data_IF_119619803259
#
_entry.id   IF_119619803259
#
_cell.length_a   1.000
_cell.length_b   1.000
_cell.length_c   1.000
_cell.angle_alpha   90.00
_cell.angle_beta   90.00
_cell.angle_gamma   90.00
#
_symmetry.space_group_name_H-M   'P 1'
#
loop_
_entity.id
_entity.type
_entity.pdbx_description
1 polymer ?
#
# COMPACT_ATOMS: atom_id res chain seq x y z
N UNK A 1 -20.67 -19.13 0.81
CA UNK A 1 -19.08 -19.84 0.82
C UNK A 1 -18.94 -20.53 1.84
N UNK A 2 -17.98 -21.48 1.56
CA UNK A 2 -17.43 -22.58 2.60
C UNK A 2 -16.12 -21.51 2.55
N UNK A 3 -15.33 -21.96 3.96
CA UNK A 3 -14.04 -21.61 4.36
C UNK A 3 -12.90 -21.56 3.38
N UNK A 4 -13.00 -22.33 2.93
CA UNK A 4 -11.60 -22.67 1.68
C UNK A 4 -11.94 -22.20 0.80
N UNK A 5 -12.82 -21.30 -0.14
CA UNK A 5 -13.03 -20.75 -0.98
C UNK A 5 -12.67 -19.08 -0.27
N UNK A 6 -13.08 -18.96 0.81
CA UNK A 6 -13.05 -17.66 1.45
C UNK A 6 -11.48 -17.47 1.68
N UNK A 7 -10.90 -18.28 2.11
CA UNK A 7 -8.95 -18.46 2.16
C UNK A 7 -8.55 -18.04 0.89
N UNK A 8 -9.04 -18.81 -0.02
CA UNK A 8 -8.82 -18.48 -1.53
C UNK A 8 -8.82 -17.35 -1.50
N UNK A 9 -10.32 -16.29 -1.63
CA UNK A 9 -10.24 -15.29 -1.58
C UNK A 9 -9.09 -14.65 -1.44
N UNK A 10 -9.08 -14.89 0.10
CA UNK A 10 -8.04 -14.09 0.86
C UNK A 10 -6.32 -13.96 0.57
N UNK A 11 -6.33 -15.54 0.19
CA UNK A 11 -4.94 -15.43 -0.30
C UNK A 11 -4.81 -14.85 -1.84
N UNK A 12 -6.05 -14.43 -2.63
CA UNK A 12 -5.70 -13.74 -3.94
C UNK A 12 -5.92 -12.15 -3.62
N UNK A 13 -6.29 -11.30 -2.44
CA UNK A 13 -6.48 -10.22 -2.20
C UNK A 13 -5.04 -9.87 -1.36
N UNK A 14 -4.57 -11.06 -0.37
CA UNK A 14 -2.86 -10.65 -0.17
C UNK A 14 -2.05 -10.62 -1.21
N UNK A 15 -2.49 -11.51 -2.75
CA UNK A 15 -1.24 -11.24 -3.92
C UNK A 15 -1.45 -10.23 -4.08
N UNK A 16 -2.64 -9.28 -4.55
CA UNK A 16 -2.80 -7.83 -5.04
C UNK A 16 -2.18 -7.03 -4.13
N UNK A 17 -2.62 -7.45 -2.64
CA UNK A 17 -1.65 -6.45 -2.01
C UNK A 17 0.07 -5.92 -2.30
N UNK A 18 0.49 -7.44 -2.33
CA UNK A 18 2.17 -7.46 -2.39
C UNK A 18 2.55 -6.80 -4.08
N UNK A 19 1.50 -7.17 -4.95
CA UNK A 19 1.82 -7.02 -6.27
C UNK A 19 2.09 -5.48 -6.71
N UNK A 20 0.62 -4.63 -5.83
CA UNK A 20 0.34 -3.31 -6.04
C UNK A 20 1.17 -2.21 -5.14
N UNK A 21 2.40 -2.60 -4.96
CA UNK A 21 3.37 -1.92 -4.26
C UNK A 21 4.71 -2.35 -5.04
N UNK A 22 4.71 -3.27 -6.42
CA UNK A 22 5.97 -3.41 -6.72
C UNK A 22 6.26 -1.81 -7.68
N UNK A 23 5.39 -1.35 -8.52
CA UNK A 23 5.79 -0.09 -9.27
C UNK A 23 5.71 1.77 -8.45
N UNK A 24 4.85 1.63 -7.05
CA UNK A 24 5.32 2.31 -6.39
C UNK A 24 6.74 2.55 -5.73
N UNK A 25 7.28 1.46 -5.48
CA UNK A 25 8.58 1.08 -5.24
C UNK A 25 9.58 1.15 -5.67
N UNK A 26 9.42 1.40 -7.33
CA UNK A 26 10.70 1.12 -8.34
C UNK A 26 10.64 2.53 -8.40
N UNK A 27 9.26 3.02 -8.26
CA UNK A 27 9.47 5.05 -8.96
C UNK A 27 10.39 5.76 -7.19
N UNK A 28 10.09 5.28 -5.88
CA UNK A 28 10.61 5.49 -4.82
C UNK A 28 12.16 5.36 -4.76
N UNK A 29 12.23 4.29 -5.37
CA UNK A 29 14.10 3.78 -5.57
C UNK A 29 14.36 4.93 -6.38
N UNK A 30 14.13 4.98 -7.66
CA UNK A 30 14.64 5.71 -8.90
C UNK A 30 14.54 7.19 -8.05
N UNK A 31 13.92 8.27 -7.59
CA UNK A 31 13.47 9.40 -6.77
C UNK A 31 14.99 9.59 -6.01
N UNK A 32 15.22 7.89 -4.66
CA UNK A 32 15.69 8.06 -3.82
C UNK A 32 17.64 8.11 -4.83
N UNK A 33 17.50 7.57 -5.75
CA UNK A 33 19.37 7.19 -6.50
C UNK A 33 19.10 8.96 -6.08
N UNK A 34 18.31 9.18 -7.55
CA UNK A 34 18.66 10.71 -8.09
C UNK A 34 18.65 11.59 -6.76
N UNK A 35 17.99 11.38 -5.90
CA UNK A 35 18.51 12.75 -4.82
C UNK A 35 19.62 11.95 -4.40
N UNK A 36 20.28 10.80 -3.86
CA UNK A 36 21.30 10.41 -3.44
C UNK A 36 22.35 10.64 -4.41
N UNK A 37 22.68 10.56 -5.69
CA UNK A 37 23.45 10.93 -6.31
C UNK A 37 23.50 12.70 -6.67
N UNK A 38 22.65 13.26 -5.89
CA UNK A 38 22.97 14.85 -6.27
C UNK A 38 22.56 14.98 -7.78
N UNK A 39 21.61 14.65 -8.31
CA UNK A 39 21.05 15.00 -9.48
C UNK A 39 19.89 14.92 -9.58
N UNK A 40 18.75 15.64 -8.24
CA UNK A 40 17.43 16.05 -8.40
C UNK A 40 17.80 16.79 -6.73
N UNK A 41 17.88 18.01 -7.34
CA UNK A 41 18.30 18.50 -5.71
C UNK A 41 18.10 20.11 -5.77
N UNK A 42 18.03 21.00 -4.76
CA UNK A 42 17.44 22.28 -5.05
C UNK A 42 17.67 23.06 -6.19
N UNK A 43 18.99 23.15 -6.58
CA UNK A 43 19.41 23.60 -7.31
C UNK A 43 18.93 23.42 -9.40
N UNK A 44 17.78 21.99 -9.58
CA UNK A 44 17.57 21.23 -10.23
C UNK A 44 16.16 21.93 -10.66
N UNK A 45 16.52 22.11 -12.40
CA UNK A 45 15.21 23.00 -13.16
C UNK A 45 13.94 23.14 -12.40
N UNK A 46 13.13 23.77 -12.50
CA UNK A 46 11.80 23.81 -11.83
C UNK A 46 11.00 23.20 -12.53
N UNK A 47 10.67 23.33 -13.87
CA UNK A 47 9.94 22.87 -14.44
C UNK A 47 9.81 21.02 -13.88
N UNK A 48 11.32 20.57 -14.01
CA UNK A 48 11.79 18.95 -13.98
C UNK A 48 11.48 18.67 -12.67
N UNK A 49 11.18 19.34 -11.62
CA UNK A 49 11.42 19.27 -9.92
C UNK A 49 9.65 19.12 -9.61
N UNK A 50 9.04 19.77 -10.30
CA UNK A 50 7.62 19.94 -10.48
C UNK A 50 7.28 18.46 -11.64
N UNK A 51 7.76 18.19 -12.27
CA UNK A 51 7.31 16.89 -12.97
C UNK A 51 7.78 15.52 -11.89
N UNK A 52 8.78 15.46 -11.21
CA UNK A 52 9.06 14.38 -10.48
C UNK A 52 7.91 14.52 -9.07
N UNK A 53 7.72 15.75 -8.57
CA UNK A 53 6.66 15.84 -7.56
C UNK A 53 5.61 15.22 -7.78
N UNK A 54 4.34 15.88 -9.31
CA UNK A 54 3.74 14.63 -9.94
C UNK A 54 3.45 13.90 -10.42
N UNK A 55 4.67 12.95 -10.94
CA UNK A 55 5.00 11.73 -10.94
C UNK A 55 4.58 11.02 -9.84
N UNK A 56 5.83 11.25 -8.17
CA UNK A 56 5.44 10.60 -7.23
C UNK A 56 4.39 10.79 -6.39
N UNK A 57 3.32 12.20 -6.54
CA UNK A 57 2.09 11.99 -5.88
C UNK A 57 0.85 10.67 -6.66
N UNK A 58 1.56 11.13 -7.82
CA UNK A 58 0.49 10.17 -8.77
C UNK A 58 0.39 8.39 -8.26
N UNK A 59 2.16 8.01 -8.53
CA UNK A 59 1.97 6.84 -7.89
C UNK A 59 1.71 7.12 -6.35
N UNK A 60 1.82 7.61 -5.59
CA UNK A 60 1.58 7.89 -4.19
C UNK A 60 -0.20 7.49 -4.03
N UNK A 61 -0.89 8.04 -4.88
CA UNK A 61 -2.42 8.43 -5.42
C UNK A 61 -2.91 6.66 -5.71
N UNK A 62 -2.20 6.27 -6.65
CA UNK A 62 -2.51 5.00 -6.86
C UNK A 62 -2.17 3.43 -6.29
N UNK A 63 -0.95 3.85 -5.24
CA UNK A 63 -0.91 3.22 -4.19
C UNK A 63 -1.29 3.41 -3.15
N UNK A 64 -2.31 4.39 -2.56
CA UNK A 64 -3.21 4.02 -1.38
C UNK A 64 -4.18 4.06 -1.96
N UNK A 65 -4.67 4.36 -3.03
CA UNK A 65 -6.10 3.69 -3.72
C UNK A 65 -6.36 2.00 -3.26
N UNK A 66 -5.24 1.78 -4.26
CA UNK A 66 -4.79 -0.05 -4.56
C UNK A 66 -4.93 -0.35 -2.87
N UNK A 67 -4.08 0.08 -1.66
CA UNK A 67 -4.10 -0.37 -0.27
C UNK A 67 -5.34 -0.39 0.34
N UNK A 68 -6.33 0.31 0.24
CA UNK A 68 -7.20 0.59 0.81
C UNK A 68 -8.41 -0.09 0.11
N UNK A 69 -8.64 -0.13 -1.12
CA UNK A 69 -9.32 -1.21 -1.72
C UNK A 69 -9.23 -2.64 -0.76
N UNK A 70 -8.25 -3.32 -0.84
CA UNK A 70 -7.69 -4.50 -1.18
C UNK A 70 -7.57 -4.54 0.49
N UNK A 71 -7.37 -3.74 1.70
CA UNK A 71 -7.87 -3.70 2.72
C UNK A 71 -9.24 -4.26 3.25
N UNK A 72 -10.43 -3.28 2.56
CA UNK A 72 -11.49 -3.17 2.77
C UNK A 72 -12.29 -4.37 2.24
N UNK A 73 -11.26 -5.11 1.51
CA UNK A 73 -12.23 -6.17 0.29
C UNK A 73 -11.60 -7.83 1.57
N UNK A 74 -9.87 -7.55 2.11
CA UNK A 74 -10.06 -8.46 3.05
C UNK A 74 -10.59 -8.44 4.31
N UNK A 75 -11.19 -7.03 4.32
CA UNK A 75 -12.06 -7.05 5.97
C UNK A 75 -13.05 -7.87 5.57
N UNK A 76 -14.11 -7.49 4.68
CA UNK A 76 -15.03 -8.20 3.90
C UNK A 76 -15.11 -9.82 3.62
N UNK A 77 -13.97 -10.37 3.78
CA UNK A 77 -13.48 -11.92 3.85
C UNK A 77 -13.53 -12.40 5.44
N UNK A 78 -12.75 -11.50 5.59
CA UNK A 78 -13.13 -11.49 7.51
C UNK A 78 -14.63 -11.53 8.08
N UNK A 79 -15.08 -10.55 7.84
CA UNK A 79 -16.74 -10.38 8.02
C UNK A 79 -17.67 -11.84 7.65
N UNK A 80 -16.95 -12.38 6.59
CA UNK A 80 -17.92 -13.64 5.94
C UNK A 80 -17.62 -14.92 6.31
N UNK A 81 -16.13 -14.83 7.12
CA UNK A 81 -15.38 -15.60 7.59
C UNK A 81 -16.10 -15.69 9.67
N UNK A 82 -16.61 -15.02 9.92
CA UNK A 82 -17.13 -14.70 11.88
C UNK A 82 -18.67 -15.32 10.88
N UNK A 83 -19.12 -15.23 9.82
CA UNK A 83 -20.63 -16.01 10.13
C UNK A 83 -20.73 -17.28 9.71
N UNK A 84 -19.44 -17.94 9.38
CA UNK A 84 -19.53 -19.35 9.39
C UNK A 84 -19.15 -19.99 11.12
N UNK A 85 -20.39 -21.51 11.45
CA UNK A 85 -20.17 -21.66 12.60
C UNK A 85 -18.84 -22.55 13.20
N UNK A 86 -17.90 -23.04 11.99
CA UNK A 86 -16.95 -23.63 12.63
C UNK A 86 -15.47 -23.31 11.82
N UNK A 87 -14.19 -22.65 12.28
CA UNK A 87 -13.33 -22.54 11.25
C UNK A 87 -12.03 -23.34 11.99
N UNK A 88 -11.48 -23.53 10.52
CA UNK A 88 -10.33 -24.05 10.89
C UNK A 88 -9.00 -23.43 11.71
N UNK A 89 -8.16 -23.59 12.26
CA UNK A 89 -7.05 -22.81 12.60
C UNK A 89 -6.50 -22.05 11.92
N UNK A 90 -6.21 -21.83 10.77
CA UNK A 90 -6.22 -21.08 9.46
C UNK A 90 -7.35 -19.82 9.47
N UNK A 91 -8.54 -20.02 9.19
CA UNK A 91 -9.70 -19.40 9.35
C UNK A 91 -9.81 -18.37 10.75
N UNK A 92 -9.59 -19.18 11.70
CA UNK A 92 -9.22 -18.41 13.14
C UNK A 92 -7.92 -17.32 13.08
N UNK A 93 -6.91 -17.70 12.34
CA UNK A 93 -5.83 -16.63 12.48
C UNK A 93 -6.27 -15.46 11.42
N UNK A 94 -6.59 -15.81 10.09
CA UNK A 94 -7.12 -14.75 9.42
C UNK A 94 -8.36 -13.79 10.01
N UNK A 95 -8.99 -13.98 10.67
CA UNK A 95 -10.45 -13.42 11.46
C UNK A 95 -9.72 -12.21 12.75
N UNK A 96 -8.39 -12.99 13.05
CA UNK A 96 -7.66 -12.09 14.41
C UNK A 96 -7.26 -11.06 13.64
N UNK A 97 -6.45 -11.09 11.98
CA UNK A 97 -5.68 -10.27 11.46
C UNK A 97 -6.66 -8.47 11.21
N UNK A 98 -8.07 -8.61 11.27
CA UNK A 98 -8.97 -7.34 11.22
C UNK A 98 -7.81 -5.71 11.31
N UNK A 99 -7.36 -6.16 12.60
CA UNK A 99 -7.23 -5.01 13.34
C UNK A 99 -5.84 -4.54 13.23
N UNK A 100 -5.00 -5.20 12.61
CA UNK A 100 -4.05 -5.53 11.98
C UNK A 100 -3.97 -4.84 10.65
N UNK A 101 -4.98 -5.17 9.85
CA UNK A 101 -5.17 -4.50 8.56
C UNK A 101 -5.49 -3.39 8.64
N UNK A 102 -6.38 -2.99 9.60
CA UNK A 102 -7.02 -1.17 9.69
C UNK A 102 -5.76 -0.65 10.26
N UNK A 103 -4.98 -0.67 11.24
CA UNK A 103 -3.66 -0.46 11.59
C UNK A 103 -2.27 0.09 10.44
N UNK A 104 -2.49 -1.15 9.53
CA UNK A 104 -1.88 -1.01 8.61
C UNK A 104 -1.82 -0.08 7.08
N UNK A 105 -3.24 0.02 7.22
CA UNK A 105 -3.52 1.22 6.27
C UNK A 105 -3.29 2.19 6.73
N UNK A 106 -3.23 2.99 8.20
CA UNK A 106 -3.04 3.85 8.68
C UNK A 106 -1.65 4.13 8.88
N UNK A 107 -0.89 3.06 9.07
CA UNK A 107 0.56 3.35 8.70
C UNK A 107 0.86 3.60 7.58
N UNK A 108 0.58 2.96 6.28
CA UNK A 108 0.78 3.14 4.97
C UNK A 108 0.16 4.81 4.46
N UNK A 109 -0.84 5.13 5.04
CA UNK A 109 -1.20 6.31 4.70
C UNK A 109 -0.41 7.61 5.16
N UNK A 110 -0.06 7.04 6.76
CA UNK A 110 1.03 8.12 7.01
C UNK A 110 2.53 8.16 6.69
N UNK A 111 3.05 7.37 6.11
CA UNK A 111 3.85 6.77 5.29
C UNK A 111 4.16 7.29 4.35
N UNK A 112 3.21 7.53 3.68
CA UNK A 112 3.06 7.70 1.89
C UNK A 112 3.22 9.57 1.99
N UNK A 113 2.28 10.07 3.14
CA UNK A 113 2.18 11.45 3.29
C UNK A 113 3.69 11.88 3.86
N UNK A 114 4.21 11.45 4.71
CA UNK A 114 5.72 11.80 5.15
C UNK A 114 6.23 11.58 3.80
N UNK A 115 6.47 10.77 3.35
CA UNK A 115 7.82 10.82 2.50
C UNK A 115 7.30 11.67 1.50
N UNK A 116 5.95 12.08 0.81
CA UNK A 116 6.10 13.06 0.03
C UNK A 116 6.34 14.66 0.66
N UNK A 117 5.68 14.98 1.56
CA UNK A 117 6.23 16.28 2.42
C UNK A 117 7.75 16.02 2.77
N UNK A 118 7.95 15.07 2.86
CA UNK A 118 10.16 15.23 2.85
C UNK A 118 10.70 15.54 1.42
N UNK A 119 9.80 15.19 0.58
CA UNK A 119 10.77 15.54 -1.09
C UNK A 119 10.30 16.35 -1.77
N UNK A 120 8.85 17.29 -0.92
CA UNK A 120 8.39 18.92 -1.03
C UNK A 120 9.94 19.63 -0.88
N UNK A 121 10.18 19.34 1.13
CA UNK A 121 11.26 20.00 1.49
C UNK A 121 12.43 20.23 1.15
N UNK A 122 13.04 18.88 0.15
CA UNK A 122 14.30 18.61 -0.55
C UNK A 122 14.39 19.30 -1.42
N UNK A 123 13.35 19.16 -2.63
CA UNK A 123 13.69 19.90 -3.80
C UNK A 123 12.99 21.59 -3.64
#
# INVERSE_FOLDING_TARGET
>A
MNENELITIWNKQRAIRVKSQLAPTILLSAVLALAATGNLNKGTDSNLKLFVIGLVASGGVFSVSAMVAAIRDSLAVIDSLKALKTLSPLGKSIKKSADSLKALGVLFMAMSAFNFIVLLRYL
#
